data_IF_360035660297
#
_entry.id   IF_360035660297
#
_cell.length_a   1.000
_cell.length_b   1.000
_cell.length_c   1.000
_cell.angle_alpha   90.00
_cell.angle_beta   90.00
_cell.angle_gamma   90.00
#
_symmetry.space_group_name_H-M   'P 1'
#
loop_
_entity.id
_entity.type
_entity.pdbx_description
1 polymer ?
#
# COMPACT_ATOMS: atom_id res chain seq x y z
N UNK A 1 -4.85 15.88 -3.96
CA UNK A 1 -3.32 14.83 -4.13
C UNK A 1 -2.08 15.00 -3.65
N UNK A 2 -1.64 14.95 -2.57
CA UNK A 2 -0.84 16.19 -2.06
C UNK A 2 -0.12 15.81 -0.79
N UNK A 3 0.12 14.80 -0.34
CA UNK A 3 0.09 14.18 1.11
C UNK A 3 1.80 13.45 0.82
N UNK A 4 2.02 13.34 -0.52
CA UNK A 4 3.77 12.26 -0.78
C UNK A 4 4.38 13.43 -1.35
N UNK A 5 4.14 14.31 -1.81
CA UNK A 5 5.01 15.44 -2.97
C UNK A 5 6.49 15.88 -1.39
N UNK A 6 6.36 15.33 -0.53
CA UNK A 6 7.86 16.05 0.72
C UNK A 6 8.52 14.94 0.97
N UNK A 7 8.05 13.62 1.15
CA UNK A 7 8.41 12.70 1.92
C UNK A 7 9.05 11.22 1.13
N UNK A 8 8.62 11.36 0.04
CA UNK A 8 9.37 9.99 -1.22
C UNK A 8 9.68 10.97 -2.50
N UNK A 9 11.36 10.65 -2.53
CA UNK A 9 11.54 11.31 -4.16
C UNK A 9 10.45 10.96 -5.25
N UNK A 10 10.25 11.86 -5.97
CA UNK A 10 9.26 11.32 -7.46
C UNK A 10 9.93 9.78 -8.21
N UNK A 11 11.73 9.47 -7.85
CA UNK A 11 11.58 8.34 -8.55
C UNK A 11 11.29 6.82 -7.32
N UNK A 12 11.07 6.92 -6.12
CA UNK A 12 10.66 6.14 -5.30
C UNK A 12 9.20 5.80 -5.59
N UNK A 13 8.71 6.97 -5.90
CA UNK A 13 7.28 6.71 -6.22
C UNK A 13 6.62 6.17 -7.06
N UNK A 14 7.37 6.27 -8.85
CA UNK A 14 7.03 5.71 -9.59
C UNK A 14 7.68 4.15 -9.58
N UNK A 15 8.58 3.38 -9.07
CA UNK A 15 9.01 2.66 -8.23
C UNK A 15 7.74 1.52 -7.18
N UNK A 16 7.33 1.77 -6.66
CA UNK A 16 6.48 1.98 -5.14
C UNK A 16 5.04 1.96 -6.34
N UNK A 17 4.48 2.26 -7.50
CA UNK A 17 3.53 2.74 -8.62
C UNK A 17 3.61 1.05 -9.82
N UNK A 18 4.68 0.81 -9.80
CA UNK A 18 5.22 -0.27 -10.48
C UNK A 18 5.15 -1.87 -9.73
N UNK A 19 5.12 -2.03 -8.71
CA UNK A 19 5.15 -2.80 -7.42
C UNK A 19 3.73 -3.08 -7.16
N UNK A 20 3.26 -3.86 -7.52
CA UNK A 20 1.92 -4.99 -7.26
C UNK A 20 2.27 -5.83 -5.72
N UNK A 21 1.17 -5.33 -5.27
CA UNK A 21 0.57 -6.69 -3.86
C UNK A 21 -0.77 -7.15 -3.60
N UNK A 22 -0.88 -8.31 -3.38
CA UNK A 22 -2.17 -8.93 -3.57
C UNK A 22 -2.42 -8.57 -1.86
N UNK A 23 -3.89 -7.61 -1.52
CA UNK A 23 -4.00 -7.11 -0.04
C UNK A 23 -4.84 -8.41 -0.07
N UNK A 24 -4.44 -8.97 1.47
CA UNK A 24 -4.98 -9.87 2.17
C UNK A 24 -6.51 -10.19 2.62
N UNK A 25 -6.83 -8.53 2.80
CA UNK A 25 -8.12 -8.83 3.19
C UNK A 25 -9.09 -8.51 2.58
N UNK A 26 -8.70 -8.03 0.82
CA UNK A 26 -9.33 -7.47 0.02
C UNK A 26 -9.91 -8.96 -1.77
N UNK A 27 -8.41 -9.16 -1.00
CA UNK A 27 -7.86 -10.50 -2.25
C UNK A 27 -7.91 -10.20 -3.58
N UNK A 28 -7.52 -8.83 -3.41
CA UNK A 28 -6.93 -7.76 -4.70
C UNK A 28 -6.01 -7.12 -5.00
N UNK A 29 -5.79 -7.23 -5.84
CA UNK A 29 -4.13 -6.97 -6.66
C UNK A 29 -4.17 -5.65 -6.92
N UNK A 30 -3.10 -4.87 -5.83
CA UNK A 30 -3.42 -3.05 -5.90
C UNK A 30 -2.33 -2.86 -5.97
N UNK A 31 -1.66 -1.38 -6.54
CA UNK A 31 -0.14 -0.38 -6.29
C UNK A 31 -0.18 -1.16 -4.71
N UNK A 32 1.35 -0.99 -4.44
CA UNK A 32 1.92 -1.29 -3.26
C UNK A 32 2.25 0.30 -2.41
N UNK A 33 1.80 1.40 -3.44
CA UNK A 33 1.83 2.60 -2.79
C UNK A 33 0.10 2.60 -1.88
N UNK A 34 -1.03 2.22 -3.09
CA UNK A 34 -1.92 2.35 -2.37
C UNK A 34 -1.66 1.22 -1.12
N UNK A 35 -1.24 0.21 -0.54
CA UNK A 35 -1.48 -0.24 0.08
C UNK A 35 -0.77 -0.12 1.42
N UNK A 36 0.49 0.93 1.01
CA UNK A 36 1.55 1.69 1.97
C UNK A 36 0.74 2.70 2.84
N UNK A 37 -0.57 3.42 1.60
CA UNK A 37 -1.49 4.37 2.42
C UNK A 37 -2.41 3.86 3.23
N UNK A 38 -2.55 2.89 3.42
CA UNK A 38 -3.91 2.09 4.13
C UNK A 38 -3.19 2.02 5.61
N UNK A 39 -4.48 2.49 6.51
CA UNK A 39 -4.75 2.65 7.63
C UNK A 39 -4.04 0.96 8.16
N UNK A 40 -4.70 -0.03 7.86
CA UNK A 40 -4.51 -1.65 8.03
C UNK A 40 -2.94 -1.77 7.67
N UNK A 41 -1.85 -1.76 6.82
CA UNK A 41 -1.02 -1.39 6.49
C UNK A 41 0.16 -1.51 8.02
N UNK A 42 0.68 -2.72 8.12
CA UNK A 42 1.88 -3.26 9.15
C UNK A 42 3.24 -3.01 8.19
N UNK A 43 3.32 -3.74 7.64
CA UNK A 43 4.71 -4.32 6.60
C UNK A 43 4.68 -5.47 5.63
N UNK A 44 5.73 -5.39 4.94
CA UNK A 44 6.00 -6.37 3.50
C UNK A 44 6.84 -7.26 3.78
N UNK A 45 7.12 -8.45 4.13
CA UNK A 45 7.85 -9.50 4.50
C UNK A 45 7.75 -10.21 3.39
N UNK A 46 9.47 -10.58 2.73
CA UNK A 46 9.38 -11.42 1.29
C UNK A 46 8.25 -11.32 0.36
N UNK A 47 7.45 -10.23 0.19
CA UNK A 47 6.62 -10.19 -1.18
C UNK A 47 5.12 -10.04 -0.27
N UNK A 48 4.90 -10.28 1.08
CA UNK A 48 3.35 -10.52 1.15
C UNK A 48 3.68 -9.61 2.45
N UNK A 49 2.26 -8.85 2.42
CA UNK A 49 1.52 -7.87 2.72
C UNK A 49 0.66 -8.42 4.04
N UNK A 50 1.61 -7.84 5.44
CA UNK A 50 0.56 -8.00 6.63
C UNK A 50 0.17 -6.66 6.90
N UNK A 51 -1.31 -7.05 7.70
CA UNK A 51 -2.21 -6.01 7.12
C UNK A 51 -2.78 -6.13 8.89
N UNK A 52 -3.53 -5.32 9.71
CA UNK A 52 -3.90 -5.67 10.95
C UNK A 52 -5.24 -6.39 10.88
N UNK A 53 -5.95 -6.42 9.63
CA UNK A 53 -7.46 -7.34 8.99
C UNK A 53 -8.67 -6.55 9.50
N UNK A 54 -8.36 -5.16 9.70
CA UNK A 54 -9.58 -4.46 10.49
C UNK A 54 -10.25 -4.30 8.67
N UNK A 55 -11.81 -4.78 9.19
CA UNK A 55 -12.33 -4.34 7.72
C UNK A 55 -12.18 -2.88 7.93
N UNK A 56 -11.76 -2.38 6.12
CA UNK A 56 -12.27 -1.41 5.57
C UNK A 56 -13.86 -0.93 5.47
N UNK A 57 -14.42 -0.61 6.63
CA UNK A 57 -15.79 -0.43 5.89
C UNK A 57 -15.50 1.41 5.32
N UNK A 58 -16.02 1.36 4.36
CA UNK A 58 -15.61 2.52 3.74
C UNK A 58 -16.18 3.97 4.23
N UNK A 59 -15.59 4.35 4.86
CA UNK A 59 -15.88 6.07 5.20
C UNK A 59 -15.69 6.87 3.90
#
# INVERSE_FOLDING_TARGET
>A
MEALKGVVGGKMLARMKKESVECPVTLNVKPFVECFLCPNFIRRIKGEVHCLGLNLTRQ
#
